data_IF_017952531383
#
_entry.id   IF_017952531383
#
_cell.length_a   1.000
_cell.length_b   1.000
_cell.length_c   1.000
_cell.angle_alpha   90.00
_cell.angle_beta   90.00
_cell.angle_gamma   90.00
#
_symmetry.space_group_name_H-M   'P 1'
#
loop_
_entity.id
_entity.type
_entity.pdbx_description
1 polymer ?
#
# COMPACT_ATOMS: atom_id res chain seq x y z
N UNK A 1 -5.83 23.26 -0.35
CA UNK A 1 -5.95 22.71 1.55
C UNK A 1 -5.55 21.07 1.33
N UNK A 2 -5.13 20.96 2.18
CA UNK A 2 -4.47 19.78 2.80
C UNK A 2 -6.05 18.57 3.04
N UNK A 3 -6.26 17.49 2.89
CA UNK A 3 -6.99 16.37 2.88
C UNK A 3 -6.75 15.86 3.96
N UNK A 4 -7.61 15.31 4.90
CA UNK A 4 -7.31 14.39 6.28
C UNK A 4 -6.39 13.07 5.39
N UNK A 5 -6.60 12.63 4.44
CA UNK A 5 -5.70 11.60 3.80
C UNK A 5 -4.11 12.09 3.56
N UNK A 6 -3.87 13.14 3.25
CA UNK A 6 -2.88 14.02 2.80
C UNK A 6 -2.01 14.04 4.12
N UNK A 7 -2.83 14.32 5.07
CA UNK A 7 -2.40 14.83 6.83
C UNK A 7 -1.55 13.35 7.21
N UNK A 8 -2.53 11.89 7.04
CA UNK A 8 -1.82 10.76 7.43
C UNK A 8 -0.76 10.09 6.50
N UNK A 9 -0.86 10.92 5.33
CA UNK A 9 0.72 10.31 4.45
C UNK A 9 1.36 11.12 4.97
N UNK A 10 1.19 12.29 5.44
CA UNK A 10 2.28 12.81 6.30
C UNK A 10 2.96 12.83 7.18
N UNK A 11 2.17 11.72 7.94
CA UNK A 11 2.98 11.40 8.90
C UNK A 11 4.14 10.44 8.72
N UNK A 12 4.54 9.78 7.13
CA UNK A 12 5.57 9.55 6.63
C UNK A 12 6.23 8.02 7.42
N UNK A 13 5.32 7.72 8.37
CA UNK A 13 5.93 6.16 9.15
C UNK A 13 4.64 5.34 9.41
N UNK A 14 4.21 4.56 9.30
CA UNK A 14 2.79 3.40 9.17
C UNK A 14 2.90 3.73 11.21
N UNK A 15 3.89 3.83 12.06
CA UNK A 15 3.27 3.30 13.35
C UNK A 15 2.79 5.07 13.77
N UNK A 16 3.37 6.19 13.45
CA UNK A 16 2.56 7.27 13.70
C UNK A 16 1.35 7.69 13.06
N UNK A 17 0.83 7.06 11.98
CA UNK A 17 -0.23 7.00 11.38
C UNK A 17 -1.03 5.70 11.72
N UNK A 18 -0.83 4.98 12.44
CA UNK A 18 -1.58 4.13 13.36
C UNK A 18 -1.98 4.70 14.27
N UNK A 19 -0.98 5.36 15.38
CA UNK A 19 -1.36 6.24 16.50
C UNK A 19 -2.07 7.20 16.25
N UNK A 20 -2.05 7.72 14.91
CA UNK A 20 -3.15 8.85 14.82
C UNK A 20 -4.57 8.13 14.50
N UNK A 21 -4.70 6.86 13.79
CA UNK A 21 -6.23 6.62 13.57
C UNK A 21 -6.41 5.51 15.66
N UNK A 22 -5.43 5.59 15.83
CA UNK A 22 -6.37 4.63 17.29
C UNK A 22 -6.81 6.06 18.44
N UNK A 23 -6.12 6.89 18.32
CA UNK A 23 -6.39 8.63 19.33
C UNK A 23 -7.32 9.22 18.12
N UNK A 24 -7.60 9.07 16.98
CA UNK A 24 -8.50 10.52 16.47
C UNK A 24 -9.66 9.55 15.77
N UNK A 25 -9.33 8.30 15.65
CA UNK A 25 -10.64 7.20 15.11
C UNK A 25 -11.00 6.26 15.87
N UNK A 26 -10.83 6.33 16.87
CA UNK A 26 -10.82 4.75 17.72
C UNK A 26 -10.58 3.59 17.52
N UNK A 27 -9.42 3.62 16.87
CA UNK A 27 -8.52 2.43 16.51
C UNK A 27 -8.74 1.78 15.00
N UNK A 28 -8.02 0.56 14.90
CA UNK A 28 -8.59 0.23 13.16
C UNK A 28 -8.70 -1.43 13.49
N UNK A 29 -8.67 -2.36 12.27
CA UNK A 29 -8.62 -3.50 12.56
C UNK A 29 -7.88 -3.80 11.19
N UNK A 30 -6.70 -4.88 11.42
CA UNK A 30 -5.89 -5.02 10.47
C UNK A 30 -6.67 -6.17 9.57
N UNK A 31 -7.00 -5.70 8.06
CA UNK A 31 -7.78 -6.56 7.59
C UNK A 31 -6.60 -7.33 6.25
N UNK A 32 -5.49 -7.09 6.16
CA UNK A 32 -4.80 -7.70 5.17
C UNK A 32 -3.03 -6.64 5.65
N UNK A 33 -2.37 -7.96 5.24
CA UNK A 33 -0.76 -7.28 4.78
C UNK A 33 -0.07 -8.56 3.63
N UNK A 34 -0.13 -7.39 2.57
CA UNK A 34 0.25 -7.79 1.65
C UNK A 34 2.10 -7.47 1.15
N UNK A 35 3.04 -8.61 1.64
CA UNK A 35 4.84 -8.46 1.05
C UNK A 35 3.95 -8.23 -0.15
N UNK A 36 5.05 -7.30 -1.13
CA UNK A 36 5.01 -8.05 -2.17
C UNK A 36 7.21 -7.52 -2.92
N UNK A 37 7.70 -8.06 -1.96
CA UNK A 37 9.42 -8.28 -2.14
C UNK A 37 9.75 -7.14 -0.59
N UNK A 38 10.87 -6.56 -1.21
CA UNK A 38 12.13 -5.67 -0.03
C UNK A 38 11.63 -4.61 -0.05
N UNK A 39 10.56 -4.07 -0.99
CA UNK A 39 10.39 -2.59 -1.61
C UNK A 39 8.85 -2.21 -1.57
N UNK A 40 7.54 -3.13 -1.59
CA UNK A 40 6.44 -2.68 -1.34
C UNK A 40 5.52 -3.35 -0.40
N UNK A 41 4.88 -3.01 0.15
CA UNK A 41 3.91 -3.58 1.24
C UNK A 41 2.71 -3.00 1.19
N UNK A 42 1.67 -3.30 1.16
CA UNK A 42 0.16 -2.88 1.19
C UNK A 42 -0.23 -3.21 2.60
N UNK A 43 -0.92 -2.17 3.38
CA UNK A 43 -0.78 -3.22 4.69
C UNK A 43 -2.63 -2.51 4.52
N UNK A 44 -3.63 -3.35 4.29
CA UNK A 44 -5.18 -3.10 4.69
C UNK A 44 -6.08 -2.91 5.92
N UNK A 45 -6.38 -1.54 6.26
CA UNK A 45 -7.11 -1.64 7.42
C UNK A 45 -8.54 -0.96 7.30
N UNK A 46 -9.45 -1.85 8.20
CA UNK A 46 -10.46 -0.70 8.28
C UNK A 46 -10.43 0.30 9.88
N UNK A 47 -11.07 1.17 9.04
CA UNK A 47 -11.24 2.38 10.46
C UNK A 47 -12.86 2.45 10.99
N UNK A 48 -13.43 1.92 11.89
CA UNK A 48 -14.72 1.39 12.80
C UNK A 48 -15.24 2.74 13.08
N UNK A 49 -14.60 3.76 13.11
CA UNK A 49 -14.93 5.37 13.47
C UNK A 49 -14.50 6.46 12.07
N UNK A 50 -15.16 5.97 10.72
CA UNK A 50 -14.81 6.80 9.66
C UNK A 50 -14.81 8.42 9.67
N UNK A 51 -15.36 9.48 10.26
CA UNK A 51 -15.21 10.18 10.97
C UNK A 51 -15.15 11.37 10.16
N UNK A 52 -14.46 11.98 9.62
CA UNK A 52 -13.87 12.71 8.42
C UNK A 52 -13.45 12.32 6.67
N UNK A 53 -12.89 10.77 7.45
CA UNK A 53 -12.53 9.89 6.35
C UNK A 53 -13.36 9.93 5.01
N UNK A 54 -12.75 9.77 4.14
CA UNK A 54 -13.89 9.61 2.67
C UNK A 54 -14.21 8.26 2.23
N UNK A 55 -13.53 7.39 3.12
CA UNK A 55 -13.91 5.75 3.17
C UNK A 55 -13.45 5.38 4.74
N UNK A 56 -14.13 4.33 4.89
CA UNK A 56 -13.34 3.29 6.23
C UNK A 56 -12.63 2.20 5.75
N UNK A 57 -11.91 2.11 4.62
CA UNK A 57 -10.56 1.04 3.98
C UNK A 57 -9.75 1.67 3.72
N UNK A 58 -8.44 2.01 4.55
CA UNK A 58 -7.42 2.55 4.07
C UNK A 58 -6.19 1.50 3.44
N UNK A 59 -5.70 1.63 2.15
CA UNK A 59 -4.66 1.09 1.88
C UNK A 59 -3.15 1.40 1.61
N UNK A 60 -2.18 1.29 2.92
CA UNK A 60 -1.42 2.25 3.55
C UNK A 60 -0.14 1.38 2.77
N UNK A 61 0.14 2.10 1.59
CA UNK A 61 1.58 1.30 1.09
C UNK A 61 2.65 1.83 1.22
N UNK A 62 3.95 0.60 1.83
CA UNK A 62 5.10 0.94 2.38
C UNK A 62 6.15 0.54 1.89
N UNK A 63 7.40 0.57 2.27
CA UNK A 63 8.53 0.01 2.23
C UNK A 63 8.35 -1.10 3.40
N UNK A 64 9.61 -2.06 3.52
CA UNK A 64 9.91 -3.10 4.59
C UNK A 64 9.60 -2.10 5.75
N UNK A 65 10.43 -1.05 5.86
CA UNK A 65 11.07 -0.41 7.16
C UNK A 65 9.40 0.31 7.62
N UNK A 66 8.38 0.18 7.12
CA UNK A 66 7.00 1.18 7.33
C UNK A 66 7.17 2.54 6.64
N UNK A 67 7.90 3.08 6.07
CA UNK A 67 8.15 4.26 5.32
C UNK A 67 7.00 4.46 4.67
N UNK A 68 6.09 4.88 4.79
CA UNK A 68 4.73 5.49 3.97
C UNK A 68 5.06 5.67 2.65
N UNK A 69 4.78 5.67 1.33
CA UNK A 69 4.90 5.61 -0.15
C UNK A 69 3.17 6.59 -0.52
N UNK A 70 2.23 5.91 -0.48
CA UNK A 70 0.77 5.94 -0.57
C UNK A 70 -0.18 5.62 0.30
N UNK A 71 -0.99 6.14 0.59
CA UNK A 71 -2.09 6.04 1.27
C UNK A 71 -3.86 6.33 0.43
N UNK A 72 -4.24 5.11 0.32
CA UNK A 72 -5.47 5.24 -0.73
C UNK A 72 -6.66 4.80 0.40
N UNK A 73 -7.95 5.67 -0.13
CA UNK A 73 -9.05 5.05 0.55
C UNK A 73 -10.01 4.71 -0.12
N UNK A 74 -10.81 3.84 0.25
CA UNK A 74 -12.20 2.90 -0.18
C UNK A 74 -13.39 2.93 0.64
N UNK A 75 -14.34 2.73 0.55
CA UNK A 75 -15.63 1.94 1.02
C UNK A 75 -15.76 0.55 0.57
N UNK A 76 -15.03 -0.43 0.25
CA UNK A 76 -14.83 -1.88 0.20
C UNK A 76 -13.39 -2.25 -0.11
N UNK A 77 -13.19 -3.51 0.39
CA UNK A 77 -11.54 -3.89 0.70
C UNK A 77 -11.57 -4.24 -0.82
N UNK A 78 -10.38 -3.53 -1.26
CA UNK A 78 -10.04 -4.06 -3.04
C UNK A 78 -9.15 -5.17 -2.83
N UNK A 79 -9.35 -5.95 -3.79
CA UNK A 79 -8.53 -7.39 -3.72
C UNK A 79 -6.54 -6.77 -3.97
N UNK A 80 -6.03 -7.27 -3.88
CA UNK A 80 -4.75 -7.43 -4.28
C UNK A 80 -4.55 -7.11 -5.06
N UNK A 81 -4.69 -8.06 -5.92
CA UNK A 81 -4.62 -8.20 -7.90
C UNK A 81 -5.54 -7.17 -8.46
N UNK A 82 -6.44 -6.62 -8.37
CA UNK A 82 -6.50 -5.08 -8.92
C UNK A 82 -6.62 -3.98 -8.26
N UNK A 83 -5.64 -3.70 -7.30
CA UNK A 83 -4.72 -2.61 -6.44
C UNK A 83 -3.47 -3.00 -7.26
N UNK A 84 -3.07 -3.98 -7.96
CA UNK A 84 -1.74 -3.97 -8.93
C UNK A 84 -1.70 -3.94 -9.99
N UNK A 85 -2.99 -4.72 -10.72
CA UNK A 85 -3.48 -4.16 -11.85
C UNK A 85 -3.69 -2.65 -12.37
N UNK A 86 -4.45 -2.09 -11.37
CA UNK A 86 -4.43 -0.42 -11.20
C UNK A 86 -2.93 0.37 -11.18
N UNK A 87 -2.52 -0.19 -10.51
CA UNK A 87 -0.66 0.55 -10.69
C UNK A 87 0.08 -0.10 -11.86
N UNK A 88 -0.12 -0.81 -12.46
CA UNK A 88 0.68 -1.64 -13.74
C UNK A 88 -0.27 -2.25 -14.44
N UNK A 89 -1.31 -1.36 -15.16
CA UNK A 89 -1.90 -2.08 -15.81
C UNK A 89 -1.96 -2.75 -17.31
N UNK A 90 -0.52 -2.61 -17.58
CA UNK A 90 -0.04 -3.42 -18.92
C UNK A 90 0.44 -4.83 -18.23
N UNK A 91 1.06 -4.73 -17.06
CA UNK A 91 1.61 -6.11 -16.53
C UNK A 91 0.56 -7.72 -16.25
N UNK A 92 0.74 -8.49 -17.38
CA UNK A 92 0.53 -9.69 -17.24
C UNK A 92 -0.36 -10.56 -16.34
N UNK A 93 1.08 -10.42 -15.51
CA UNK A 93 0.87 -11.47 -14.20
C UNK A 93 -0.54 -10.62 -13.22
N UNK A 94 -1.72 -9.79 -13.67
CA UNK A 94 -2.04 -9.48 -12.57
C UNK A 94 -3.71 -9.66 -13.12
N UNK A 95 -4.46 -9.80 -12.54
CA UNK A 95 -5.73 -10.19 -13.26
C UNK A 95 -6.69 -8.96 -13.40
N UNK A 96 -7.27 -8.32 -14.45
CA UNK A 96 -7.96 -7.33 -14.79
C UNK A 96 -9.61 -7.34 -13.99
N UNK A 97 -9.13 -7.21 -12.31
CA UNK A 97 -10.23 -7.19 -11.55
C UNK A 97 -10.57 -6.26 -11.27
N UNK A 98 -12.37 -5.86 -11.07
CA UNK A 98 -12.94 -4.23 -10.74
C UNK A 98 -11.89 -4.03 -9.20
N UNK A 99 -11.47 -3.10 -9.52
CA UNK A 99 -11.09 -1.97 -8.67
C UNK A 99 -12.12 -1.30 -8.15
N UNK A 100 -13.00 -1.28 -6.51
CA UNK A 100 -13.59 -0.38 -5.89
C UNK A 100 -13.39 1.36 -6.07
N UNK A 101 -14.08 2.38 -6.42
CA UNK A 101 -13.72 3.23 -5.83
C UNK A 101 -12.92 3.91 -5.18
N UNK A 102 -11.58 4.61 -5.83
CA UNK A 102 -10.51 5.33 -5.07
C UNK A 102 -11.40 6.69 -4.85
N UNK A 103 -11.77 7.22 -2.63
CA UNK A 103 -12.82 8.06 -2.49
C UNK A 103 -11.23 8.74 -2.11
N UNK A 104 -10.26 8.74 -1.61
CA UNK A 104 -9.51 9.45 -1.41
C UNK A 104 -7.80 8.86 -1.67
N UNK A 105 -6.94 9.28 -1.85
CA UNK A 105 -5.48 9.29 -2.76
C UNK A 105 -4.45 10.03 -2.35
N UNK A 106 -3.47 9.40 -1.17
CA UNK A 106 -1.92 11.10 -0.89
C UNK A 106 -0.99 10.13 -1.16
N UNK A 107 0.17 10.53 -1.75
CA UNK A 107 1.33 10.00 -2.44
C UNK A 107 2.26 10.61 -1.61
N UNK A 108 3.29 10.06 -0.96
CA UNK A 108 4.27 11.25 0.21
C UNK A 108 5.44 11.73 -1.01
N UNK A 109 6.67 12.22 -0.41
CA UNK A 109 7.81 12.70 -1.49
C UNK A 109 8.59 11.71 -1.94
N UNK A 110 8.12 10.20 -0.78
CA UNK A 110 9.04 9.02 -1.47
C UNK A 110 8.42 8.04 -2.09
N UNK A 111 6.98 8.35 -2.20
CA UNK A 111 6.29 7.70 -3.57
C UNK A 111 7.47 7.21 -4.87
N UNK A 112 7.55 6.26 -5.47
CA UNK A 112 8.33 5.31 -6.04
C UNK A 112 6.81 4.64 -7.22
N UNK A 113 7.39 4.56 -8.19
CA UNK A 113 6.60 3.88 -9.56
C UNK A 113 6.60 2.37 -9.03
N UNK A 114 5.21 1.50 -8.75
CA UNK A 114 5.51 0.30 -8.32
C UNK A 114 5.74 -0.55 -9.46
N UNK A 115 5.67 -0.48 -10.82
CA UNK A 115 6.31 -1.06 -11.74
C UNK A 115 7.33 -1.30 -11.95
N UNK A 116 8.38 -0.66 -11.86
CA UNK A 116 10.09 -0.92 -11.60
C UNK A 116 10.49 -1.67 -10.72
N UNK A 117 9.40 -2.07 -9.73
CA UNK A 117 9.82 -3.65 -8.98
C UNK A 117 9.12 -4.93 -9.95
N UNK A 118 8.64 -4.76 -11.16
CA UNK A 118 8.06 -6.11 -11.77
C UNK A 118 9.27 -6.28 -12.93
N UNK A 119 10.02 -5.69 -12.94
CA UNK A 119 11.42 -5.65 -13.95
C UNK A 119 12.01 -6.77 -13.89
N UNK A 120 12.86 -7.36 -14.75
CA UNK A 120 13.73 -8.73 -14.15
C UNK A 120 15.19 -8.33 -13.50
N UNK A 121 15.36 -7.02 -13.60
CA UNK A 121 16.58 -6.14 -13.09
C UNK A 121 16.12 -5.53 -11.95
N UNK A 122 14.55 -5.42 -11.63
CA UNK A 122 14.19 -4.44 -10.60
C UNK A 122 15.35 -5.00 -9.55
N UNK A 123 15.22 -3.53 -8.55
CA UNK A 123 16.79 -3.30 -7.17
C UNK A 123 16.15 -4.57 -6.20
N UNK A 124 17.23 -4.89 -5.72
CA UNK A 124 17.29 -6.10 -4.62
C UNK A 124 18.69 -5.99 -3.77
N UNK A 125 18.27 -6.21 -2.13
CA UNK A 125 19.29 -6.49 -1.69
C UNK A 125 20.38 -7.69 -1.14
N UNK A 126 19.28 -8.82 -1.76
CA UNK A 126 19.21 -9.81 -1.83
C UNK A 126 20.53 -10.25 -2.87
N UNK A 127 21.03 -11.31 -2.67
CA UNK A 127 22.33 -11.92 -3.56
C UNK A 127 21.32 -12.84 -4.62
N UNK A 128 21.44 -12.61 -5.46
CA UNK A 128 20.56 -13.43 -6.73
C UNK A 128 20.32 -15.35 -6.34
N UNK A 129 21.48 -15.61 -5.77
CA UNK A 129 21.94 -16.83 -5.34
C UNK A 129 20.57 -17.42 -4.21
N UNK A 130 20.41 -16.10 -3.62
CA UNK A 130 19.62 -16.31 -2.25
C UNK A 130 18.13 -15.58 -2.06
N UNK A 131 17.52 -15.42 -3.70
CA UNK A 131 15.99 -14.87 -4.17
C UNK A 131 15.43 -15.54 -4.90
N UNK A 132 13.90 -15.98 -4.84
CA UNK A 132 13.55 -15.85 -5.77
C UNK A 132 12.34 -14.52 -6.36
N UNK A 133 11.84 -14.74 -7.29
CA UNK A 133 10.77 -13.39 -7.52
C UNK A 133 9.34 -13.96 -7.11
N UNK A 134 8.90 -13.15 -6.46
CA UNK A 134 7.26 -12.62 -5.65
C UNK A 134 6.72 -12.49 -6.76
N UNK A 135 5.57 -13.15 -6.54
CA UNK A 135 4.18 -12.16 -7.32
C UNK A 135 4.35 -10.93 -7.26
N UNK A 136 4.16 -9.54 -7.99
CA UNK A 136 3.88 -8.14 -7.36
C UNK A 136 4.77 -7.58 -7.15
N UNK A 137 6.35 -7.65 -8.19
CA UNK A 137 7.57 -6.82 -8.10
C UNK A 137 8.85 -7.25 -6.91
N UNK A 138 8.54 -8.36 -6.23
CA UNK A 138 9.31 -8.54 -5.23
C UNK A 138 10.56 -9.45 -5.45
N UNK A 139 11.77 -9.70 -4.56
CA UNK A 139 12.44 -10.60 -4.51
C UNK A 139 11.90 -10.59 -2.91
N UNK A 140 11.99 -12.45 -2.81
CA UNK A 140 12.09 -12.90 -1.38
C UNK A 140 13.16 -13.71 -1.25
N UNK A 141 13.06 -14.41 0.09
CA UNK A 141 14.38 -14.22 0.29
C UNK A 141 13.85 -16.60 0.53
N UNK A 142 15.41 -17.19 -0.65
CA UNK A 142 14.98 -18.59 -0.39
C UNK A 142 15.38 -19.38 0.64
#
# INVERSE_FOLDING_TARGET
MTTLVDDLAATLVLGALLERLTVEHGGYELLGHHTQGEFHHDVILRVPQRRALPGDVLVVSTNCNGGIKEVLVFEAVPSAEALWHHRCPTEPEFAALPLPPIVGLSRTLHYFDPCELLVPDARSELRPEHRRRQRGGGWEKV
#
